data_IF_895268037217
#
_entry.id   IF_895268037217
#
_cell.length_a   1.000
_cell.length_b   1.000
_cell.length_c   1.000
_cell.angle_alpha   90.00
_cell.angle_beta   90.00
_cell.angle_gamma   90.00
#
_symmetry.space_group_name_H-M   'P 1'
#
loop_
_entity.id
_entity.type
_entity.pdbx_description
1 polymer ?
#
# COMPACT_ATOMS: atom_id res chain seq x y z
N UNK A 1 33.28 -37.72 7.74
CA UNK A 1 32.20 -36.87 8.55
C UNK A 1 32.12 -35.66 9.07
N UNK A 2 33.55 -34.74 9.00
CA UNK A 2 33.84 -33.54 8.40
C UNK A 2 33.19 -32.83 7.65
N UNK A 3 33.77 -33.35 6.32
CA UNK A 3 32.94 -32.93 5.01
C UNK A 3 31.68 -32.94 4.70
N UNK A 4 30.91 -34.01 5.46
CA UNK A 4 29.71 -34.22 5.24
C UNK A 4 28.91 -32.73 6.58
N UNK A 5 29.36 -32.83 7.57
CA UNK A 5 29.31 -31.39 7.85
C UNK A 5 29.06 -29.74 7.55
N UNK A 6 30.07 -30.06 6.75
CA UNK A 6 30.62 -28.69 6.27
C UNK A 6 29.62 -28.59 5.04
N UNK A 7 29.35 -29.46 4.05
CA UNK A 7 28.49 -29.91 3.13
C UNK A 7 26.92 -29.35 3.61
N UNK A 8 26.26 -29.78 5.01
CA UNK A 8 25.44 -29.72 5.58
C UNK A 8 25.22 -28.34 5.58
N UNK A 9 26.35 -27.61 6.23
CA UNK A 9 26.43 -25.86 6.81
C UNK A 9 26.19 -24.83 5.81
N UNK A 10 27.34 -25.67 4.56
CA UNK A 10 27.04 -24.77 2.98
C UNK A 10 25.31 -25.00 2.72
N UNK A 11 24.83 -25.94 2.73
CA UNK A 11 23.66 -26.54 2.29
C UNK A 11 22.32 -25.47 3.06
N UNK A 12 22.62 -25.20 4.44
CA UNK A 12 21.74 -24.83 5.26
C UNK A 12 22.32 -23.11 5.35
N UNK A 13 23.21 -22.25 4.79
CA UNK A 13 23.41 -21.48 4.64
C UNK A 13 22.95 -20.78 2.89
N UNK A 14 22.98 -21.56 2.20
CA UNK A 14 22.70 -21.38 0.99
C UNK A 14 20.99 -21.35 1.30
N UNK A 15 20.27 -22.25 1.81
CA UNK A 15 18.82 -21.85 1.87
C UNK A 15 18.15 -21.07 3.04
N UNK A 16 18.83 -20.30 3.34
CA UNK A 16 18.59 -19.25 4.68
C UNK A 16 18.04 -17.90 4.12
N UNK A 17 18.72 -17.85 2.70
CA UNK A 17 18.50 -16.23 1.69
C UNK A 17 17.37 -15.85 0.88
N UNK A 18 16.38 -16.79 1.16
CA UNK A 18 15.37 -15.57 0.52
C UNK A 18 13.85 -16.48 1.22
N UNK A 19 14.08 -16.01 2.17
CA UNK A 19 12.55 -15.70 3.01
C UNK A 19 11.79 -13.86 2.67
N UNK A 20 11.49 -13.65 1.60
CA UNK A 20 10.98 -12.36 1.05
C UNK A 20 10.02 -12.56 2.60
N UNK A 21 9.99 -11.59 3.84
CA UNK A 21 8.72 -11.29 4.68
C UNK A 21 8.32 -10.48 4.04
N UNK A 22 6.90 -10.57 3.24
CA UNK A 22 6.33 -9.43 2.97
C UNK A 22 5.52 -8.55 4.16
N UNK A 23 5.82 -7.74 5.32
CA UNK A 23 5.08 -7.04 6.08
C UNK A 23 4.02 -6.47 5.12
N UNK A 24 2.51 -6.78 6.06
CA UNK A 24 1.50 -6.22 5.44
C UNK A 24 1.14 -5.39 7.03
N UNK A 25 0.96 -4.77 6.74
CA UNK A 25 0.41 -3.24 7.38
C UNK A 25 -1.48 -3.52 7.75
N UNK A 26 -1.70 -3.20 9.13
CA UNK A 26 -2.85 -3.55 9.85
C UNK A 26 -3.71 -2.55 9.93
N UNK A 27 -4.47 -1.91 8.83
CA UNK A 27 -5.23 -0.96 9.54
C UNK A 27 -7.12 -0.88 9.53
N UNK A 28 -7.62 0.45 9.31
CA UNK A 28 -9.10 0.74 9.61
C UNK A 28 -9.13 1.14 7.94
N UNK A 29 -10.56 1.18 7.21
CA UNK A 29 -10.73 2.13 5.68
C UNK A 29 -12.14 2.44 5.68
N UNK A 30 -12.79 3.62 5.72
CA UNK A 30 -13.57 4.50 5.68
C UNK A 30 -13.95 5.06 4.26
N UNK A 31 -14.93 5.20 3.47
CA UNK A 31 -15.55 6.12 2.64
C UNK A 31 -15.47 7.88 2.81
N UNK A 32 -15.05 8.52 1.81
CA UNK A 32 -15.40 9.68 1.96
C UNK A 32 -16.37 10.70 0.72
N UNK A 33 -17.27 11.69 0.64
CA UNK A 33 -17.77 12.35 -0.06
C UNK A 33 -16.95 13.15 -0.66
N UNK A 34 -17.19 13.58 -2.48
CA UNK A 34 -16.65 14.70 -3.10
C UNK A 34 -17.40 16.06 -2.00
N UNK A 35 -16.76 16.80 -2.31
CA UNK A 35 -15.61 17.45 -2.81
C UNK A 35 -14.08 16.75 -2.43
N UNK A 36 -13.00 16.50 -3.92
CA UNK A 36 -11.77 15.77 -2.99
C UNK A 36 -10.79 17.00 -3.27
N UNK A 37 -11.19 18.28 -3.77
CA UNK A 37 -10.08 19.40 -3.96
C UNK A 37 -10.51 20.18 -2.38
N UNK A 38 -10.11 21.02 -2.57
CA UNK A 38 -8.64 20.99 -2.14
C UNK A 38 -7.75 19.82 -1.62
N UNK A 39 -6.63 19.43 -1.89
CA UNK A 39 -6.02 17.96 -1.37
C UNK A 39 -4.45 19.19 -0.67
N UNK A 40 -3.95 18.38 0.45
CA UNK A 40 -2.76 18.39 1.28
C UNK A 40 -1.59 18.72 0.28
N UNK A 41 -1.84 17.63 -0.63
CA UNK A 41 -0.52 16.89 -1.61
C UNK A 41 -0.40 18.43 -2.68
N UNK A 42 -1.44 18.29 -3.60
CA UNK A 42 -1.31 19.34 -4.73
C UNK A 42 -2.84 20.12 -4.88
N UNK A 43 -3.20 20.75 -3.83
CA UNK A 43 -4.06 21.15 -3.72
C UNK A 43 -5.57 21.23 -4.53
N UNK A 44 -5.80 22.05 -5.84
CA UNK A 44 -6.84 21.93 -6.85
C UNK A 44 -6.12 21.36 -8.01
N UNK A 45 -5.30 20.99 -8.35
CA UNK A 45 -4.43 20.34 -9.08
C UNK A 45 -5.26 19.01 -9.41
N UNK A 46 -5.97 18.99 -10.42
CA UNK A 46 -6.94 17.50 -10.90
C UNK A 46 -6.12 16.00 -11.39
N UNK A 47 -4.97 16.73 -12.13
CA UNK A 47 -3.50 15.69 -12.56
C UNK A 47 -3.26 14.75 -11.48
N UNK A 48 -3.50 15.30 -10.02
CA UNK A 48 -3.11 14.34 -9.05
C UNK A 48 -3.97 12.91 -8.91
N UNK A 49 -5.27 13.01 -9.28
CA UNK A 49 -5.85 12.15 -8.96
C UNK A 49 -5.93 10.85 -10.25
N UNK A 50 -5.58 9.41 -9.99
CA UNK A 50 -5.12 8.14 -11.00
C UNK A 50 -7.12 8.31 -11.57
N UNK A 51 -7.05 7.25 -12.35
CA UNK A 51 -7.92 6.76 -13.39
C UNK A 51 -9.03 6.11 -12.71
N UNK A 52 -10.04 6.09 -12.45
CA UNK A 52 -10.85 5.56 -12.05
C UNK A 52 -10.81 5.57 -10.42
N UNK A 53 -10.51 7.05 -10.26
CA UNK A 53 -10.59 7.76 -8.76
C UNK A 53 -9.85 6.98 -8.20
N UNK A 54 -9.07 5.86 -7.76
CA UNK A 54 -8.28 4.88 -7.26
C UNK A 54 -7.35 5.84 -6.46
N UNK A 55 -8.20 6.54 -5.30
CA UNK A 55 -7.45 7.18 -3.91
C UNK A 55 -7.71 7.23 -2.85
N UNK A 56 -6.82 7.48 -1.79
CA UNK A 56 -7.21 7.77 -0.51
C UNK A 56 -6.39 9.25 -0.18
N UNK A 57 -7.17 9.37 1.15
CA UNK A 57 -6.28 10.27 1.92
C UNK A 57 -6.11 9.22 3.39
N UNK A 58 -4.88 9.90 4.04
CA UNK A 58 -4.25 9.39 4.91
C UNK A 58 -4.37 9.98 6.43
N UNK A 59 -4.34 8.71 7.40
CA UNK A 59 -4.16 9.45 8.86
C UNK A 59 -2.75 10.09 9.22
N UNK A 60 -2.90 10.66 10.45
CA UNK A 60 -1.44 10.96 10.99
C UNK A 60 -0.17 10.08 10.79
N UNK A 61 -0.53 9.13 11.33
CA UNK A 61 0.15 8.20 11.37
C UNK A 61 0.87 7.69 9.98
N UNK A 62 0.40 7.76 8.75
CA UNK A 62 0.76 7.76 7.43
C UNK A 62 1.24 8.91 6.97
N UNK A 63 0.61 10.06 7.00
CA UNK A 63 0.91 11.10 6.37
C UNK A 63 2.08 11.58 6.51
N UNK A 64 3.65 11.02 7.05
CA UNK A 64 4.56 11.53 7.05
C UNK A 64 5.08 12.86 6.50
N UNK A 65 4.53 14.10 7.47
CA UNK A 65 4.81 15.11 6.92
C UNK A 65 4.44 16.07 5.31
N UNK A 66 3.92 15.08 4.74
CA UNK A 66 3.36 14.72 3.76
C UNK A 66 4.31 14.08 2.54
N UNK A 67 5.25 13.77 3.05
CA UNK A 67 6.11 12.30 2.23
C UNK A 67 5.47 11.07 1.76
N UNK A 68 3.93 10.80 2.03
CA UNK A 68 2.71 9.97 1.77
C UNK A 68 2.85 10.79 0.68
N UNK A 69 2.60 11.56 0.11
CA UNK A 69 2.34 12.23 -1.18
C UNK A 69 2.81 11.32 -2.34
N UNK A 70 2.09 10.73 -3.39
CA UNK A 70 1.86 9.69 -4.12
C UNK A 70 2.08 8.18 -3.91
N UNK A 71 2.47 8.02 -2.48
CA UNK A 71 3.02 6.61 -2.07
C UNK A 71 1.30 5.75 -2.86
N UNK A 72 1.61 4.63 -3.24
CA UNK A 72 0.62 3.58 -3.20
C UNK A 72 0.69 2.64 -2.28
N UNK A 73 -0.68 2.28 -2.21
CA UNK A 73 -1.05 0.51 -1.54
C UNK A 73 -1.87 -0.24 -2.46
N UNK A 74 -1.50 -1.47 -2.29
CA UNK A 74 -2.44 -2.49 -2.31
C UNK A 74 -2.68 -2.59 -0.92
N UNK A 75 -4.56 -3.04 -1.28
CA UNK A 75 -5.26 -3.30 -0.15
C UNK A 75 -6.17 -4.21 -0.28
N UNK A 76 -6.70 -4.74 0.91
CA UNK A 76 -7.53 -5.87 0.88
C UNK A 76 -8.59 -5.76 2.15
N UNK A 77 -9.79 -6.20 1.97
CA UNK A 77 -10.58 -6.01 2.69
C UNK A 77 -10.62 -7.11 3.51
N UNK A 78 -10.00 -7.21 5.55
CA UNK A 78 -10.42 -8.57 6.14
C UNK A 78 -11.71 -8.89 6.84
N UNK A 79 -12.12 -7.62 7.42
CA UNK A 79 -13.60 -7.88 7.94
C UNK A 79 -14.21 -6.58 7.95
N UNK A 80 -15.31 -6.62 8.76
CA UNK A 80 -16.45 -5.44 9.09
C UNK A 80 -17.64 -6.07 9.49
N UNK A 81 -18.34 -4.60 9.65
CA UNK A 81 -19.30 -5.12 10.18
C UNK A 81 -20.65 -5.31 9.07
N UNK A 82 -21.29 -6.46 9.14
CA UNK A 82 -22.48 -6.91 7.90
C UNK A 82 -21.81 -7.79 7.29
N UNK A 83 -20.88 -8.24 7.43
CA UNK A 83 -19.66 -9.15 6.02
C UNK A 83 -19.58 -8.20 4.81
N UNK A 84 -18.20 -7.06 5.19
CA UNK A 84 -18.82 -5.88 3.97
C UNK A 84 -17.86 -6.34 3.13
N UNK A 85 -16.86 -7.06 2.88
CA UNK A 85 -15.49 -7.85 2.07
C UNK A 85 -16.24 -8.08 0.71
N UNK A 86 -15.23 -7.24 -0.16
CA UNK A 86 -15.69 -8.17 -1.54
C UNK A 86 -13.88 -9.05 -1.69
N UNK A 87 -14.17 -9.85 -2.64
CA UNK A 87 -12.75 -10.41 -2.83
C UNK A 87 -11.98 -9.81 -3.38
N UNK A 88 -10.55 -10.01 -3.26
CA UNK A 88 -9.48 -9.13 -4.64
C UNK A 88 -8.76 -8.34 -3.51
N UNK A 89 -7.66 -7.38 -3.99
CA UNK A 89 -7.30 -6.37 -3.37
C UNK A 89 -6.95 -4.96 -4.95
N UNK A 90 -7.11 -3.68 -3.79
CA UNK A 90 -7.24 -2.31 -4.91
C UNK A 90 -5.83 -2.04 -4.72
N UNK A 91 -5.08 -1.18 -5.89
CA UNK A 91 -4.13 -0.32 -6.06
C UNK A 91 -5.23 1.03 -5.81
N UNK A 92 -4.22 1.67 -4.92
CA UNK A 92 -4.36 3.32 -4.50
C UNK A 92 -3.44 4.35 -4.58
N UNK A 93 -3.65 5.30 -4.82
CA UNK A 93 -2.40 6.20 -4.48
C UNK A 93 -3.08 7.63 -3.07
N UNK A 94 -2.04 7.84 -2.14
CA UNK A 94 -2.15 8.61 -1.50
C UNK A 94 -2.46 10.24 -2.04
N UNK A 95 -3.25 10.89 -2.10
CA UNK A 95 -3.77 12.45 -2.57
C UNK A 95 -3.68 13.04 -1.85
N UNK A 96 -4.21 12.77 -0.67
CA UNK A 96 -4.69 13.82 0.74
C UNK A 96 -3.80 13.03 1.83
N UNK A 97 -4.54 14.63 2.85
CA UNK A 97 -4.30 14.23 4.49
C UNK A 97 -5.75 14.46 5.08
N UNK A 98 -6.12 13.79 6.08
CA UNK A 98 -7.13 13.39 6.82
C UNK A 98 -7.18 14.47 7.49
N UNK A 99 -7.69 15.52 7.76
CA UNK A 99 -8.42 16.92 8.16
C UNK A 99 -8.79 17.02 9.23
N UNK A 100 -9.96 15.67 9.08
CA UNK A 100 -10.77 15.44 10.29
C UNK A 100 -10.34 14.87 11.83
N UNK A 101 -10.42 15.63 13.10
CA UNK A 101 -10.00 15.30 14.14
C UNK A 101 -10.84 14.49 14.60
N UNK A 102 -10.92 13.41 15.64
CA UNK A 102 -9.95 12.40 15.35
C UNK A 102 -10.35 12.21 13.57
N UNK A 103 -9.37 11.29 12.85
CA UNK A 103 -9.62 10.60 11.47
C UNK A 103 -10.31 9.43 11.61
N UNK A 104 -11.59 9.19 10.76
CA UNK A 104 -12.49 8.26 11.28
C UNK A 104 -11.74 6.71 10.91
N UNK A 105 -10.61 6.70 10.14
CA UNK A 105 -9.85 5.73 9.97
C UNK A 105 -8.23 5.91 9.57
N UNK A 106 -7.86 4.95 9.54
CA UNK A 106 -6.50 4.90 8.81
C UNK A 106 -5.64 5.47 7.50
N UNK A 107 -6.60 4.95 6.84
CA UNK A 107 -6.67 5.28 5.31
C UNK A 107 -8.51 5.68 4.81
N UNK A 108 -8.43 6.64 4.43
CA UNK A 108 -10.05 7.23 4.01
C UNK A 108 -10.17 7.45 2.43
N UNK A 109 -10.67 6.40 1.75
CA UNK A 109 -10.95 6.32 0.64
C UNK A 109 -11.92 7.04 -0.36
N UNK A 110 -11.54 7.06 -1.48
CA UNK A 110 -13.17 7.43 -2.36
C UNK A 110 -13.65 6.65 -2.54
N UNK A 111 -14.83 6.97 -3.20
CA UNK A 111 -16.36 6.01 -3.27
C UNK A 111 -15.75 4.77 -4.24
N UNK A 112 -15.17 5.35 -5.29
CA UNK A 112 -14.93 4.67 -5.87
C UNK A 112 -14.13 3.18 -5.89
N UNK A 113 -12.77 3.75 -5.30
CA UNK A 113 -11.84 2.83 -4.44
C UNK A 113 -12.31 2.04 -3.14
N UNK A 114 -13.12 2.79 -2.52
CA UNK A 114 -13.54 1.89 -1.55
C UNK A 114 -14.65 0.42 -1.98
N UNK A 115 -15.93 0.65 -2.86
CA UNK A 115 -16.56 0.08 -3.55
C UNK A 115 -15.49 -1.05 -3.99
N UNK A 116 -14.31 -0.88 -4.57
CA UNK A 116 -13.67 -1.78 -4.90
C UNK A 116 -13.34 -2.88 -4.29
N UNK A 117 -13.26 -2.52 -2.86
CA UNK A 117 -13.38 -3.60 -1.65
C UNK A 117 -14.38 -3.68 -0.73
N UNK A 118 -15.38 -2.98 -0.91
CA UNK A 118 -16.60 -3.45 0.10
C UNK A 118 -18.07 -3.08 -1.00
N UNK A 119 -19.16 -3.32 -0.25
CA UNK A 119 -20.18 -4.03 -0.84
C UNK A 119 -21.68 -2.53 0.29
N UNK A 120 -20.90 -2.85 1.25
CA UNK A 120 -20.91 -1.63 2.44
C UNK A 120 -20.55 -0.23 2.38
N UNK A 121 -21.14 0.40 0.57
CA UNK A 121 -20.48 2.23 1.29
C UNK A 121 -20.04 2.62 1.94
N UNK A 122 -20.77 2.98 3.62
CA UNK A 122 -20.34 3.22 4.69
C UNK A 122 -20.29 2.71 6.32
N UNK A 123 -20.02 1.08 5.82
CA UNK A 123 -18.83 0.40 6.32
C UNK A 123 -17.61 0.92 7.04
N UNK A 124 -17.34 0.42 7.99
CA UNK A 124 -15.71 0.84 8.55
C UNK A 124 -15.19 -0.40 8.50
N UNK A 125 -14.49 -1.14 7.81
CA UNK A 125 -13.81 -1.88 7.66
C UNK A 125 -12.41 -1.96 8.19
N UNK A 126 -11.89 -3.47 8.61
CA UNK A 126 -10.71 -3.65 8.71
C UNK A 126 -10.15 -4.06 7.65
N UNK A 127 -8.59 -3.57 7.61
CA UNK A 127 -8.26 -3.62 6.15
C UNK A 127 -6.66 -4.45 6.34
N UNK A 128 -5.90 -5.39 5.54
CA UNK A 128 -4.41 -5.25 5.14
C UNK A 128 -3.88 -4.48 3.98
N UNK A 129 -2.70 -3.84 4.64
CA UNK A 129 -2.18 -2.76 3.16
C UNK A 129 -0.67 -3.07 3.05
N UNK A 130 -0.27 -2.80 2.01
CA UNK A 130 1.06 -3.11 1.56
C UNK A 130 1.78 -1.52 0.57
N UNK A 131 2.73 -1.11 1.23
CA UNK A 131 3.40 0.19 0.48
C UNK A 131 4.08 -0.59 -1.01
N UNK A 132 3.76 0.08 -2.22
CA UNK A 132 5.02 -0.62 -3.52
C UNK A 132 5.08 0.50 -4.14
N UNK A 133 6.22 0.13 -4.63
CA UNK A 133 6.84 1.32 -6.02
C UNK A 133 6.23 0.76 -7.30
N UNK A 134 5.56 1.31 -8.69
CA UNK A 134 5.57 0.97 -9.57
C UNK A 134 6.73 1.84 -10.23
N UNK A 135 8.01 0.34 -10.38
CA UNK A 135 9.33 1.04 -10.92
C UNK A 135 9.40 -0.15 -11.71
N UNK A 136 8.76 -0.48 -12.92
CA UNK A 136 8.82 -1.31 -14.07
C UNK A 136 7.56 -0.66 -15.22
N UNK A 137 8.44 0.21 -15.72
CA UNK A 137 9.05 0.10 -17.43
C UNK A 137 9.98 0.72 -17.90
N UNK A 138 10.35 2.22 -16.88
CA UNK A 138 11.59 2.62 -17.68
C UNK A 138 12.57 2.97 -16.51
N UNK A 139 14.02 2.32 -16.54
CA UNK A 139 14.87 2.48 -16.04
C UNK A 139 15.46 3.73 -15.67
N UNK A 140 15.52 3.72 -14.62
CA UNK A 140 17.29 3.41 -13.96
C UNK A 140 17.66 3.36 -12.64
N UNK A 141 18.51 2.45 -12.72
CA UNK A 141 18.98 2.05 -11.18
C UNK A 141 19.88 3.03 -10.59
N UNK A 142 19.41 4.12 -10.67
CA UNK A 142 20.07 5.50 -9.90
C UNK A 142 20.15 5.67 -8.17
N UNK A 143 19.00 4.77 -7.66
CA UNK A 143 18.39 4.98 -6.48
C UNK A 143 18.57 3.56 -5.50
N UNK A 144 19.22 2.38 -5.93
CA UNK A 144 19.81 1.39 -5.16
C UNK A 144 22.00 1.42 -4.81
N UNK A 145 21.94 1.30 -3.64
CA UNK A 145 23.04 1.11 -3.05
C UNK A 145 23.23 -0.62 -3.50
N UNK A 146 22.63 -1.32 -4.43
CA UNK A 146 22.48 -2.28 -4.59
C UNK A 146 22.63 -2.93 -6.21
N UNK A 147 23.42 -4.19 -6.82
CA UNK A 147 23.73 -4.42 -7.65
C UNK A 147 21.70 -5.13 -8.48
N UNK A 148 21.44 -4.01 -9.81
CA UNK A 148 20.32 -4.68 -10.37
C UNK A 148 21.08 -6.11 -11.43
N UNK A 149 20.32 -6.82 -10.96
CA UNK A 149 20.55 -8.01 -11.82
C UNK A 149 19.55 -8.80 -11.68
N UNK A 150 18.58 -8.97 -11.33
CA UNK A 150 17.14 -10.14 -11.00
C UNK A 150 15.81 -9.16 -10.85
N UNK A 151 15.56 -8.36 -11.61
CA UNK A 151 14.12 -8.00 -11.80
C UNK A 151 13.24 -9.10 -12.79
N UNK A 152 12.98 -9.78 -11.77
CA UNK A 152 11.90 -10.52 -11.89
C UNK A 152 10.67 -10.86 -10.79
N UNK A 153 10.02 -9.77 -10.27
CA UNK A 153 9.15 -9.88 -9.26
C UNK A 153 8.70 -8.38 -8.63
N UNK A 154 7.41 -8.54 -8.68
CA UNK A 154 7.20 -7.11 -7.98
C UNK A 154 8.16 -6.41 -7.12
N UNK A 155 8.40 -5.65 -7.03
CA UNK A 155 9.84 -5.79 -5.97
C UNK A 155 8.53 -4.42 -4.53
N UNK A 156 7.87 -5.30 -3.36
CA UNK A 156 7.88 -4.26 -2.31
C UNK A 156 8.73 -4.21 -1.58
N UNK A 157 9.19 -2.60 -1.88
CA UNK A 157 10.00 -2.30 -0.88
C UNK A 157 9.55 -1.80 0.48
N UNK A 158 10.48 -2.29 1.47
CA UNK A 158 10.59 -1.25 3.16
C UNK A 158 11.93 -0.68 2.56
#
# INVERSE_FOLDING_TARGET
>A
MTLLALVMALVLSISCKEMILVLGDIGTATSYDPPYIPTKCHGNRQDQFPSGNLFVQVSEGLWDNGAACGRRYRLRCLSGSNKPCKNGAVDVRVVDFCSRRPCPSTIVMSKDAFSAVSHSPDAKINIEFIQYDLKLEYGNCASYRGNCSQATGVELLT
#
